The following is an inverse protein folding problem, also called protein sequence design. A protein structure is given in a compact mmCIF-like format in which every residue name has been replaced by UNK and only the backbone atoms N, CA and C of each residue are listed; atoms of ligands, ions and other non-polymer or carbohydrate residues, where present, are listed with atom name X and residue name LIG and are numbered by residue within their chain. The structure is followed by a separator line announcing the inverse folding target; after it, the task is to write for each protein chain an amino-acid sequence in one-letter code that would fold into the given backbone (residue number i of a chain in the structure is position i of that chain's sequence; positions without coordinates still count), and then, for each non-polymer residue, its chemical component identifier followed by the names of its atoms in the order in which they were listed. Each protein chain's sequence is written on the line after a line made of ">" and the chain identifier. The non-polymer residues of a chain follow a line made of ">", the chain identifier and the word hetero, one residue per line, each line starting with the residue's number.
data_IF_481743094662
#
_entry.id   IF_481743094662
#
_cell.length_a   1.000
_cell.length_b   1.000
_cell.length_c   1.000
_cell.angle_alpha   90.00
_cell.angle_beta   90.00
_cell.angle_gamma   90.00
#
_symmetry.space_group_name_H-M   'P 1'
#
loop_
_entity.id
_entity.type
_entity.pdbx_description
1 polymer ?
#
# COMPACT_ATOMS: atom_id res chain seq x y z
N UNK A 1 1.95 -31.60 40.02
CA UNK A 1 1.26 -30.69 39.36
C UNK A 1 0.70 -30.90 38.74
N UNK A 2 -0.50 -31.04 38.33
CA UNK A 2 -1.20 -31.62 37.04
C UNK A 2 -1.17 -30.42 35.74
N UNK A 3 -0.95 -31.26 34.49
CA UNK A 3 -0.72 -30.51 33.33
C UNK A 3 -2.00 -29.42 33.07
N UNK A 4 -3.10 -30.04 33.83
CA UNK A 4 -4.43 -29.12 34.12
C UNK A 4 -4.03 -27.31 34.76
N UNK A 5 -3.50 -28.05 35.55
CA UNK A 5 -3.45 -26.52 36.45
C UNK A 5 -2.41 -25.45 35.55
N UNK A 6 -1.39 -26.54 34.97
CA UNK A 6 -0.33 -25.48 34.43
C UNK A 6 -0.99 -24.74 33.06
N UNK A 7 -1.81 -25.56 32.88
CA UNK A 7 -2.28 -24.78 31.45
C UNK A 7 -3.85 -24.08 31.85
N UNK A 8 -4.05 -23.51 32.69
CA UNK A 8 -5.30 -22.81 33.36
C UNK A 8 -4.41 -21.75 33.95
N UNK A 9 -2.77 -21.37 34.39
CA UNK A 9 -2.19 -20.30 34.42
C UNK A 9 -1.80 -19.55 33.10
N UNK A 10 -0.70 -20.92 32.69
CA UNK A 10 -0.55 -19.84 31.00
C UNK A 10 -2.10 -19.59 30.16
N UNK A 11 -2.94 -19.97 30.04
CA UNK A 11 -3.72 -19.24 29.69
C UNK A 11 -5.14 -18.40 30.31
N UNK A 12 -4.57 -18.28 31.67
CA UNK A 12 -5.71 -17.11 32.45
C UNK A 12 -6.93 -17.38 32.42
N UNK A 13 -7.06 -18.83 32.63
CA UNK A 13 -8.42 -19.29 32.56
C UNK A 13 -8.55 -20.52 33.46
N UNK A 14 -9.43 -20.06 34.65
CA UNK A 14 -9.90 -20.77 35.70
C UNK A 14 -9.39 -20.53 36.65
N UNK A 15 -10.20 -20.26 38.05
CA UNK A 15 -9.50 -20.20 39.24
C UNK A 15 -8.42 -21.25 39.76
N UNK A 16 -7.00 -20.78 40.21
CA UNK A 16 -5.92 -20.98 40.27
C UNK A 16 -5.03 -20.30 42.09
N UNK A 17 -5.05 -21.27 42.96
CA UNK A 17 -4.48 -21.01 44.06
C UNK A 17 -3.37 -20.21 44.04
N UNK A 18 -3.56 -18.74 44.10
CA UNK A 18 -2.32 -17.61 43.94
C UNK A 18 -0.84 -18.11 44.76
N UNK A 19 -0.87 -18.85 45.60
CA UNK A 19 0.77 -19.57 45.64
C UNK A 19 1.15 -20.38 44.78
N UNK A 20 0.14 -21.12 43.93
CA UNK A 20 0.14 -22.07 43.21
C UNK A 20 0.66 -21.82 41.69
N UNK A 21 -0.25 -20.47 41.07
CA UNK A 21 0.06 -19.82 39.94
C UNK A 21 1.47 -19.12 40.28
N UNK A 22 1.89 -18.45 41.63
CA UNK A 22 3.14 -18.01 41.64
C UNK A 22 4.27 -18.87 41.06
N UNK A 23 4.34 -20.19 41.87
CA UNK A 23 5.11 -21.20 41.57
C UNK A 23 5.07 -21.71 40.16
N UNK A 24 4.14 -21.81 39.95
CA UNK A 24 4.15 -22.27 38.07
C UNK A 24 4.82 -21.17 37.26
N UNK A 25 4.50 -19.84 37.69
CA UNK A 25 4.97 -18.15 36.91
C UNK A 25 6.72 -18.60 37.15
N UNK A 26 7.16 -18.73 38.17
CA UNK A 26 8.56 -18.53 38.71
C UNK A 26 9.44 -20.03 37.79
N UNK A 27 8.75 -21.11 38.02
CA UNK A 27 9.30 -22.46 37.27
C UNK A 27 9.37 -22.07 36.06
N UNK A 28 8.55 -21.26 35.27
CA UNK A 28 8.69 -21.08 34.00
C UNK A 28 9.68 -19.86 33.78
N UNK A 29 9.42 -18.65 34.05
CA UNK A 29 10.96 -17.78 34.30
C UNK A 29 12.16 -18.41 34.33
N UNK A 30 12.55 -19.40 35.74
CA UNK A 30 13.93 -20.03 35.72
C UNK A 30 14.32 -20.86 34.70
N UNK A 31 13.57 -21.54 33.87
CA UNK A 31 13.63 -22.57 33.02
C UNK A 31 13.36 -21.59 31.33
N UNK A 32 13.08 -20.43 31.29
CA UNK A 32 13.32 -19.73 30.43
C UNK A 32 11.85 -20.53 29.39
N UNK A 33 10.74 -20.93 29.73
CA UNK A 33 9.78 -21.52 29.03
C UNK A 33 8.77 -20.53 28.23
N UNK A 34 8.78 -20.98 27.22
CA UNK A 34 7.77 -19.91 26.36
C UNK A 34 6.68 -20.96 25.72
N UNK A 35 5.57 -20.71 25.79
CA UNK A 35 4.16 -21.19 25.86
C UNK A 35 4.19 -21.43 23.63
N UNK A 36 4.01 -22.58 23.62
CA UNK A 36 3.94 -22.54 22.03
C UNK A 36 2.45 -22.39 21.76
N UNK A 37 2.44 -21.22 21.24
CA UNK A 37 1.57 -20.63 20.19
C UNK A 37 0.73 -21.42 19.44
N UNK A 38 1.24 -21.87 18.32
CA UNK A 38 1.21 -23.04 17.11
C UNK A 38 0.53 -24.41 17.98
N UNK A 39 0.74 -25.07 19.28
CA UNK A 39 0.31 -25.97 19.86
C UNK A 39 -1.30 -25.48 20.25
N UNK A 40 -1.24 -24.43 20.77
CA UNK A 40 -2.64 -23.82 21.36
C UNK A 40 -3.48 -23.68 20.21
N UNK A 41 -2.76 -23.12 18.96
CA UNK A 41 -3.25 -22.63 17.77
C UNK A 41 -4.59 -23.55 17.31
N UNK A 42 -3.59 -24.87 17.25
CA UNK A 42 -4.58 -26.42 16.52
C UNK A 42 -5.45 -26.94 17.54
N UNK A 43 -4.86 -26.62 18.90
CA UNK A 43 -6.17 -27.13 19.92
C UNK A 43 -7.35 -26.08 19.57
N UNK A 44 -7.32 -24.66 20.25
CA UNK A 44 -8.18 -23.66 19.71
C UNK A 44 -9.17 -23.70 18.52
N UNK A 45 -8.52 -24.17 17.58
CA UNK A 45 -8.68 -23.64 15.74
C UNK A 45 -8.69 -22.19 15.98
N UNK A 46 -7.78 -21.64 17.21
CA UNK A 46 -7.48 -19.82 16.69
C UNK A 46 -5.95 -19.53 16.70
N UNK A 47 -5.45 -18.99 15.77
CA UNK A 47 -4.19 -19.03 15.63
C UNK A 47 -4.09 -17.23 15.58
N UNK A 48 -2.81 -17.39 16.19
CA UNK A 48 -2.95 -15.61 16.83
C UNK A 48 -1.28 -15.44 15.85
N UNK A 49 -1.18 -15.38 14.86
CA UNK A 49 -0.91 -14.72 13.92
C UNK A 49 -1.64 -14.39 12.45
N UNK A 50 -1.24 -13.10 12.06
CA UNK A 50 -1.02 -12.36 10.82
C UNK A 50 -0.34 -12.25 9.87
N UNK A 51 -0.12 -12.66 8.20
CA UNK A 51 0.17 -12.28 7.32
C UNK A 51 -0.30 -10.43 6.86
N UNK A 52 1.23 -10.03 6.58
CA UNK A 52 0.94 -8.94 5.72
C UNK A 52 1.77 -9.10 4.49
N UNK A 53 1.07 -8.83 3.24
CA UNK A 53 1.69 -9.36 2.20
C UNK A 53 1.68 -7.45 0.94
N UNK A 54 3.07 -7.09 0.88
CA UNK A 54 3.20 -6.07 0.51
C UNK A 54 4.50 -5.60 -0.53
N UNK A 55 3.58 -5.01 -1.84
CA UNK A 55 4.30 -4.96 -3.41
C UNK A 55 5.89 -4.85 -2.80
N UNK A 56 6.05 -3.36 -2.17
CA UNK A 56 7.70 -3.15 -1.90
C UNK A 56 7.52 -2.26 0.03
N UNK A 57 8.11 -2.93 0.17
CA UNK A 57 8.23 -2.44 2.09
C UNK A 57 9.13 -0.89 1.97
N UNK A 58 9.83 -0.72 0.40
CA UNK A 58 10.74 0.32 0.73
C UNK A 58 9.51 2.19 -0.07
N UNK A 59 8.57 1.53 -0.16
CA UNK A 59 7.55 2.34 -1.14
C UNK A 59 7.16 2.87 0.44
N UNK A 60 6.89 4.25 0.99
CA UNK A 60 6.14 4.70 2.15
C UNK A 60 5.42 4.59 2.48
N UNK A 61 4.21 4.54 1.24
CA UNK A 61 2.84 4.27 1.84
C UNK A 61 2.80 2.93 2.02
N UNK A 62 3.11 1.94 1.63
CA UNK A 62 3.31 0.34 1.83
C UNK A 62 3.50 0.09 3.31
N UNK A 63 4.52 1.06 3.91
CA UNK A 63 4.98 0.38 4.75
C UNK A 63 4.90 1.39 6.41
N UNK A 64 4.32 2.56 5.95
CA UNK A 64 3.16 3.38 6.90
C UNK A 64 2.05 2.55 7.08
N UNK A 65 1.24 1.64 5.97
CA UNK A 65 0.01 0.82 5.80
C UNK A 65 0.27 -0.47 7.02
N UNK A 66 1.68 -1.18 6.63
CA UNK A 66 2.02 -2.41 7.33
C UNK A 66 2.44 -2.26 8.84
N UNK A 67 3.71 -1.32 9.39
CA UNK A 67 3.27 -0.26 10.44
C UNK A 67 2.33 -0.24 11.02
N UNK A 68 1.18 0.43 10.56
CA UNK A 68 -0.06 0.43 11.25
C UNK A 68 -0.97 -1.15 11.69
N UNK A 69 -1.00 -1.60 10.71
CA UNK A 69 -1.78 -2.91 10.70
C UNK A 69 -1.25 -3.47 11.69
N UNK A 70 0.63 -3.89 11.74
CA UNK A 70 0.90 -4.23 12.94
C UNK A 70 0.81 -3.79 14.19
N UNK A 71 0.72 -2.61 14.41
CA UNK A 71 0.59 -2.04 15.87
C UNK A 71 -0.44 -2.89 16.15
N UNK A 72 -1.55 -2.37 15.54
CA UNK A 72 -2.92 -2.67 15.76
C UNK A 72 -3.61 -4.11 16.14
N UNK A 73 -2.61 -5.08 15.18
CA UNK A 73 -2.50 -6.26 15.68
C UNK A 73 -1.88 -6.88 16.82
N UNK A 74 -1.31 -6.23 16.93
CA UNK A 74 0.37 -6.40 18.25
C UNK A 74 -0.43 -6.13 19.36
N UNK A 75 -1.15 -4.36 19.29
CA UNK A 75 -2.14 -4.40 20.57
C UNK A 75 -3.11 -5.58 21.12
N UNK A 76 -3.41 -6.34 19.77
CA UNK A 76 -4.58 -7.25 20.34
C UNK A 76 -3.84 -8.74 20.60
N UNK A 77 -2.71 -8.75 20.76
CA UNK A 77 -2.20 -9.81 21.18
C UNK A 77 -1.48 -10.92 19.93
N UNK A 78 -1.88 -10.12 18.61
CA UNK A 78 -1.38 -11.12 17.50
C UNK A 78 0.04 -10.96 17.08
N UNK A 79 0.88 -11.41 16.89
CA UNK A 79 2.20 -11.41 15.97
C UNK A 79 1.92 -11.24 14.25
N UNK A 80 2.78 -10.87 13.80
CA UNK A 80 2.53 -10.70 12.47
C UNK A 80 4.04 -10.76 11.59
N UNK A 81 3.45 -11.68 10.42
CA UNK A 81 4.66 -11.84 9.39
C UNK A 81 4.63 -11.15 7.93
N UNK A 82 5.23 -10.20 8.17
CA UNK A 82 5.70 -9.08 6.58
C UNK A 82 6.33 -9.70 5.71
N UNK A 83 5.74 -9.80 4.64
CA UNK A 83 5.89 -10.66 3.54
C UNK A 83 5.98 -9.46 1.90
N UNK A 84 7.53 -9.36 1.37
CA UNK A 84 7.57 -8.51 0.51
C UNK A 84 7.70 -9.17 -0.51
N UNK A 85 7.06 -8.34 -1.42
CA UNK A 85 6.48 -9.65 -3.13
C UNK A 85 7.60 -8.75 -4.22
N UNK A 86 7.95 -7.33 -3.96
CA UNK A 86 8.93 -6.82 -5.13
C UNK A 86 8.22 -6.71 -6.55
N UNK A 87 6.62 -6.53 -6.57
CA UNK A 87 6.09 -6.99 -7.47
C UNK A 87 6.06 -7.68 -8.49
N UNK A 88 6.61 -8.87 -7.92
CA UNK A 88 6.29 -10.61 -8.74
C UNK A 88 5.48 -11.54 -8.12
N UNK A 89 4.41 -11.26 -9.01
CA UNK A 89 3.52 -12.63 -8.32
C UNK A 89 3.75 -13.67 -8.54
N UNK A 90 5.05 -14.50 -8.27
CA UNK A 90 5.36 -16.33 -8.30
C UNK A 90 6.18 -15.64 -6.60
N UNK A 91 6.52 -14.90 -6.71
CA UNK A 91 7.06 -14.61 -5.32
C UNK A 91 6.15 -14.32 -4.13
N UNK A 92 4.63 -13.40 -4.75
CA UNK A 92 3.63 -12.91 -3.86
C UNK A 92 2.59 -14.57 -3.44
N UNK A 93 2.83 -15.58 -4.67
CA UNK A 93 2.31 -16.83 -4.26
C UNK A 93 3.35 -17.57 -3.47
N UNK A 94 4.31 -17.70 -3.41
CA UNK A 94 4.59 -18.17 -2.83
C UNK A 94 4.66 -17.89 -1.25
N UNK A 95 4.50 -16.29 -0.57
CA UNK A 95 4.10 -15.77 0.51
C UNK A 95 2.93 -16.43 0.71
N UNK A 96 1.57 -16.47 0.30
CA UNK A 96 0.44 -16.72 0.33
C UNK A 96 0.81 -18.32 1.14
N UNK A 97 1.26 -19.47 0.48
CA UNK A 97 1.80 -20.76 0.54
C UNK A 97 2.46 -21.20 1.68
N UNK A 98 3.22 -20.08 1.49
CA UNK A 98 4.19 -19.60 3.14
C UNK A 98 3.33 -19.52 4.27
N UNK A 99 2.18 -18.44 4.19
CA UNK A 99 2.22 -18.24 5.11
C UNK A 99 0.63 -19.34 5.74
N UNK A 100 0.05 -19.64 4.60
CA UNK A 100 -0.68 -21.19 4.52
C UNK A 100 -0.55 -22.38 5.85
N UNK A 101 1.14 -22.80 5.37
CA UNK A 101 2.04 -23.48 6.07
C UNK A 101 2.06 -22.96 7.21
N UNK A 102 2.21 -21.98 7.70
CA UNK A 102 2.44 -21.32 8.81
C UNK A 102 1.14 -21.48 9.93
N UNK A 103 0.04 -21.58 9.52
CA UNK A 103 -1.13 -21.39 9.90
C UNK A 103 -1.99 -19.86 10.22
N UNK A 104 -1.30 -19.19 9.45
CA UNK A 104 -1.83 -17.74 9.81
C UNK A 104 -3.26 -17.85 10.42
N UNK A 105 -3.62 -16.33 11.28
CA UNK A 105 -5.00 -16.42 11.00
C UNK A 105 -6.15 -15.85 10.00
N UNK A 106 -5.24 -15.09 9.29
CA UNK A 106 -5.80 -13.96 8.10
C UNK A 106 -4.79 -13.71 7.82
N UNK A 107 -4.89 -12.57 6.13
CA UNK A 107 -4.07 -11.91 5.56
C UNK A 107 -4.49 -10.77 5.61
N UNK A 108 -3.70 -9.57 5.69
CA UNK A 108 -3.55 -8.34 4.68
C UNK A 108 -2.72 -8.23 3.58
N UNK A 109 -3.79 -8.02 2.32
CA UNK A 109 -3.09 -8.26 1.66
C UNK A 109 -2.99 -7.03 0.04
N UNK A 110 -1.78 -6.59 0.36
CA UNK A 110 -1.60 -5.21 -1.16
C UNK A 110 -1.52 -6.28 -2.12
N UNK A 111 -2.29 -6.67 -3.26
CA UNK A 111 -1.79 -7.22 -4.42
C UNK A 111 -0.48 -6.56 -5.20
N UNK A 112 0.47 -7.41 -5.71
CA UNK A 112 1.21 -7.00 -6.99
C UNK A 112 0.58 -6.91 -8.26
N UNK A 113 0.56 -5.74 -8.91
CA UNK A 113 0.25 -5.51 -10.10
C UNK A 113 0.32 -7.07 -11.28
N UNK A 114 -0.67 -7.56 -12.06
CA UNK A 114 -0.71 -8.74 -12.43
C UNK A 114 -1.74 -8.68 -13.69
N UNK A 115 -1.97 -9.29 -14.97
CA UNK A 115 -2.98 -10.16 -15.69
C UNK A 115 -3.27 -11.10 -14.77
N UNK A 116 -2.65 -11.75 -14.23
CA UNK A 116 -2.97 -13.62 -13.95
C UNK A 116 -3.89 -13.32 -12.85
N UNK A 117 -4.69 -14.24 -13.38
CA UNK A 117 -6.48 -14.56 -12.15
C UNK A 117 -5.37 -14.94 -10.95
N UNK A 118 -5.38 -14.48 -9.77
CA UNK A 118 -5.12 -14.60 -8.79
C UNK A 118 -5.87 -16.32 -7.75
N UNK A 119 -5.60 -16.93 -7.72
CA UNK A 119 -6.10 -18.38 -7.19
C UNK A 119 -6.39 -17.82 -5.38
N UNK A 120 -8.17 -18.36 -4.98
CA UNK A 120 -8.23 -18.07 -3.79
C UNK A 120 -7.70 -18.89 -2.49
N UNK A 121 -7.18 -18.12 -2.19
CA UNK A 121 -6.75 -18.61 -0.93
C UNK A 121 -8.03 -19.17 0.55
N UNK A 122 -7.40 -20.17 0.87
CA UNK A 122 -8.69 -20.73 2.15
C UNK A 122 -8.41 -19.48 3.45
N UNK A 123 -7.44 -18.80 3.68
CA UNK A 123 -7.39 -18.30 4.87
C UNK A 123 -8.34 -16.90 4.64
N UNK A 124 -9.03 -16.39 5.34
CA UNK A 124 -9.38 -15.07 5.85
C UNK A 124 -8.56 -14.21 5.14
N UNK A 125 -8.88 -12.97 4.18
CA UNK A 125 -8.26 -12.02 3.35
C UNK A 125 -8.84 -10.72 3.27
N UNK A 126 -8.21 -10.12 3.66
CA UNK A 126 -8.85 -8.19 3.70
C UNK A 126 -7.42 -8.00 2.56
N UNK A 127 -8.00 -7.42 1.57
CA UNK A 127 -7.39 -6.76 0.66
C UNK A 127 -7.14 -4.95 0.66
N UNK A 128 -6.47 -4.57 0.59
CA UNK A 128 -5.74 -3.14 0.89
C UNK A 128 -5.12 -2.34 -0.89
N UNK A 129 -5.52 -1.15 -1.11
CA UNK A 129 -5.15 -0.06 -2.12
C UNK A 129 -5.50 -1.02 -3.48
N UNK A 130 -5.09 -1.96 -3.63
CA UNK A 130 -5.55 -2.34 -5.10
C UNK A 130 -6.17 -3.64 -5.01
N UNK A 131 -6.84 -4.09 -6.14
CA UNK A 131 -8.02 -4.64 -6.57
C UNK A 131 -7.12 -6.21 -7.23
N UNK A 132 -7.53 -7.44 -6.37
CA UNK A 132 -6.67 -8.49 -7.05
C UNK A 132 -7.36 -8.48 -8.69
N UNK A 133 -6.66 -9.65 -9.29
CA UNK A 133 -7.69 -9.70 -10.93
C UNK A 133 -8.41 -11.01 -10.48
N UNK A 134 -9.52 -10.92 -9.82
CA UNK A 134 -10.65 -12.22 -9.95
C UNK A 134 -10.78 -12.40 -10.86
N UNK A 135 -11.35 -13.69 -11.44
CA UNK A 135 -12.63 -13.88 -12.18
C UNK A 135 -13.85 -14.07 -11.11
N UNK A 136 -14.79 -13.56 -11.69
CA UNK A 136 -16.00 -13.18 -11.33
C UNK A 136 -16.71 -13.28 -9.92
N UNK A 137 -15.86 -13.37 -9.45
CA UNK A 137 -16.39 -13.56 -8.07
C UNK A 137 -16.19 -12.26 -6.68
N UNK A 138 -16.44 -11.41 -7.33
CA UNK A 138 -16.47 -9.80 -6.25
C UNK A 138 -17.65 -10.14 -5.11
N UNK A 139 -18.03 -11.04 -5.38
CA UNK A 139 -19.20 -11.30 -4.36
C UNK A 139 -18.72 -11.22 -2.42
N UNK A 140 -17.55 -12.04 -2.32
CA UNK A 140 -16.91 -12.36 -1.35
C UNK A 140 -15.61 -11.74 -0.97
N UNK A 141 -15.48 -10.34 -1.48
CA UNK A 141 -14.04 -10.07 -1.25
C UNK A 141 -14.35 -8.44 -0.23
N UNK A 142 -13.10 -8.58 0.56
CA UNK A 142 -13.21 -7.25 1.28
C UNK A 142 -12.35 -6.42 0.92
N UNK A 143 -12.47 -5.50 0.17
CA UNK A 143 -10.99 -4.17 -0.33
C UNK A 143 -11.30 -3.07 0.58
N UNK A 144 -10.49 -2.62 1.18
CA UNK A 144 -10.46 -1.05 1.90
C UNK A 144 -9.50 -0.29 0.96
N UNK A 145 -10.07 0.65 0.13
CA UNK A 145 -9.27 1.91 -1.10
C UNK A 145 -9.48 3.26 -0.63
N UNK A 146 -8.39 4.15 -0.95
CA UNK A 146 -9.18 4.87 -1.26
C UNK A 146 -9.83 5.70 -2.44
N UNK A 147 -10.56 6.67 -2.38
CA UNK A 147 -11.38 7.03 -3.71
C UNK A 147 -10.07 8.01 -4.96
N UNK A 148 -9.84 7.01 -4.85
CA UNK A 148 -8.82 7.17 -6.20
C UNK A 148 -9.39 7.98 -7.38
N UNK A 149 -10.20 7.80 -7.57
CA UNK A 149 -11.06 8.61 -9.15
C UNK A 149 -11.10 10.01 -8.43
N UNK A 150 -11.71 10.25 -7.51
CA UNK A 150 -11.44 11.62 -6.63
C UNK A 150 -10.75 12.52 -6.73
N UNK A 151 -9.73 11.72 -6.07
CA UNK A 151 -8.09 12.10 -5.70
C UNK A 151 -7.76 12.92 -7.43
N UNK A 152 -7.37 11.91 -8.18
CA UNK A 152 -7.70 12.84 -9.50
C UNK A 152 -8.12 13.67 -10.18
N UNK A 153 -9.58 13.62 -9.91
CA UNK A 153 -9.84 14.72 -10.34
C UNK A 153 -9.82 15.91 -9.58
N UNK A 154 -9.49 15.98 -8.22
CA UNK A 154 -9.35 16.98 -7.43
C UNK A 154 -7.76 17.32 -8.04
N UNK A 155 -6.77 16.96 -7.57
CA UNK A 155 -5.45 17.30 -8.23
C UNK A 155 -5.51 18.00 -9.56
N UNK A 156 -6.29 17.70 -10.61
CA UNK A 156 -6.29 17.69 -11.97
C UNK A 156 -6.96 19.61 -11.80
N UNK A 157 -8.08 19.61 -11.00
CA UNK A 157 -9.20 20.75 -10.99
C UNK A 157 -8.88 21.79 -10.23
N UNK A 158 -7.39 21.05 -9.13
CA UNK A 158 -6.70 22.56 -8.65
C UNK A 158 -5.68 22.95 -9.46
N UNK A 159 -5.00 22.01 -10.52
CA UNK A 159 -4.20 22.73 -11.27
C UNK A 159 -4.97 23.91 -12.43
N UNK A 160 -6.15 23.32 -13.14
CA UNK A 160 -6.98 24.23 -13.63
C UNK A 160 -7.71 25.11 -13.55
N UNK A 161 -8.23 25.43 -11.78
CA UNK A 161 -8.24 26.66 -11.24
C UNK A 161 -7.03 27.53 -11.06
N UNK A 162 -6.02 26.89 -11.06
CA UNK A 162 -4.67 27.92 -10.72
C UNK A 162 -4.13 28.18 -12.30
N UNK A 163 -5.00 27.95 -13.31
CA UNK A 163 -5.17 28.64 -14.63
C UNK A 163 -4.21 27.75 -15.67
N UNK A 164 -3.47 26.32 -15.38
CA UNK A 164 -3.18 25.28 -16.29
C UNK A 164 -4.53 24.91 -17.37
N UNK A 165 -3.88 24.96 -18.66
CA UNK A 165 -5.06 24.35 -19.78
C UNK A 165 -4.18 23.40 -20.69
N UNK A 166 -2.89 23.27 -20.35
CA UNK A 166 -2.12 22.10 -21.33
C UNK A 166 -1.49 21.12 -20.21
N UNK A 167 -2.61 20.36 -19.68
CA UNK A 167 -2.52 19.34 -18.43
C UNK A 167 -1.56 17.79 -19.23
N UNK A 168 -0.96 17.13 -18.62
CA UNK A 168 -0.42 15.85 -18.94
C UNK A 168 -0.49 15.08 -17.88
N UNK A 169 -0.98 13.72 -17.73
CA UNK A 169 -1.06 12.97 -16.92
C UNK A 169 0.49 11.49 -17.44
N UNK A 170 1.15 11.68 -16.10
CA UNK A 170 1.61 10.88 -16.16
C UNK A 170 1.35 9.32 -15.55
N UNK A 171 1.57 8.07 -15.97
CA UNK A 171 1.68 7.29 -15.32
C UNK A 171 1.46 5.59 -15.82
N UNK A 172 1.93 5.08 -14.96
CA UNK A 172 2.71 3.71 -15.61
C UNK A 172 1.37 2.99 -16.58
N UNK A 173 2.32 2.13 -17.37
CA UNK A 173 1.54 1.40 -18.61
C UNK A 173 0.94 0.25 -17.77
N UNK A 174 1.61 -0.24 -17.27
CA UNK A 174 0.93 -1.74 -16.57
C UNK A 174 0.22 -0.98 -15.04
N UNK A 175 -0.93 -0.13 -15.73
CA UNK A 175 -1.68 0.04 -14.28
C UNK A 175 -2.43 -0.95 -13.60
N UNK A 176 -2.18 -0.62 -12.47
CA UNK A 176 -2.89 -1.33 -11.66
C UNK A 176 -4.01 -0.83 -10.89
N UNK A 177 -5.20 -1.55 -10.15
CA UNK A 177 -6.73 -0.42 -10.38
C UNK A 177 -6.69 0.58 -9.50
N UNK A 178 -5.61 1.40 -8.66
CA UNK A 178 -5.77 2.36 -8.18
C UNK A 178 -5.04 3.70 -9.37
N UNK A 179 -3.96 3.17 -10.44
CA UNK A 179 -3.60 4.10 -11.40
C UNK A 179 -4.56 4.19 -12.27
N UNK A 180 -5.47 3.38 -12.94
CA UNK A 180 -6.32 3.35 -13.68
C UNK A 180 -6.98 4.59 -12.84
N UNK A 181 -7.99 4.51 -11.73
CA UNK A 181 -8.86 5.23 -11.18
C UNK A 181 -8.46 6.49 -11.13
N UNK A 182 -7.07 6.67 -10.73
CA UNK A 182 -6.73 8.23 -10.90
C UNK A 182 -6.14 8.95 -12.09
N UNK A 183 -6.15 7.84 -13.08
CA UNK A 183 -6.16 8.54 -14.36
C UNK A 183 -7.61 8.82 -15.13
N UNK A 184 -8.55 8.24 -14.21
CA UNK A 184 -9.98 8.07 -14.98
C UNK A 184 -10.53 9.80 -14.20
N UNK A 185 -9.87 9.61 -13.02
CA UNK A 185 -10.43 11.52 -12.46
C UNK A 185 -9.33 12.45 -13.26
N UNK A 186 -8.95 12.22 -13.59
CA UNK A 186 -8.00 13.33 -14.70
C UNK A 186 -8.48 13.74 -15.46
N UNK A 187 -9.08 12.40 -15.94
CA UNK A 187 -10.40 12.10 -17.41
C UNK A 187 -10.74 13.41 -17.43
N UNK A 188 -12.18 13.08 -16.41
CA UNK A 188 -12.87 13.34 -16.29
C UNK A 188 -12.92 15.41 -15.51
N UNK A 189 -11.83 15.79 -15.14
CA UNK A 189 -11.41 16.52 -14.59
C UNK A 189 -11.20 17.40 -16.06
N UNK A 190 -10.41 16.91 -17.50
CA UNK A 190 -9.93 17.80 -18.49
C UNK A 190 -11.64 17.75 -19.36
N UNK A 191 -11.91 16.83 -19.57
CA UNK A 191 -13.59 16.58 -20.41
C UNK A 191 -13.94 17.68 -19.77
N UNK A 192 -14.72 18.02 -18.44
CA UNK A 192 -15.59 19.57 -17.95
C UNK A 192 -15.11 20.73 -18.38
N UNK A 193 -13.71 21.01 -18.95
CA UNK A 193 -13.61 21.86 -18.88
C UNK A 193 -13.36 21.75 -20.96
N UNK A 194 -13.76 20.86 -21.06
CA UNK A 194 -13.31 21.14 -22.96
C UNK A 194 -12.00 20.32 -23.07
N UNK A 195 -11.34 20.22 -22.12
CA UNK A 195 -9.91 19.94 -22.42
C UNK A 195 -9.48 18.27 -23.07
N UNK A 196 -8.84 18.10 -23.59
CA UNK A 196 -8.18 16.47 -24.50
C UNK A 196 -7.43 16.11 -23.26
N UNK A 197 -7.72 14.90 -22.35
CA UNK A 197 -6.83 14.09 -21.76
C UNK A 197 -5.31 13.79 -22.87
N UNK A 198 -4.23 13.87 -22.20
CA UNK A 198 -3.17 13.49 -22.40
C UNK A 198 -2.48 12.34 -21.55
N UNK A 199 -1.90 11.13 -22.21
CA UNK A 199 -1.25 10.46 -21.23
C UNK A 199 0.06 10.30 -21.59
N UNK A 200 1.20 10.05 -20.72
CA UNK A 200 2.54 10.29 -20.87
C UNK A 200 2.57 8.89 -20.01
N UNK A 201 2.87 7.50 -20.96
CA UNK A 201 3.04 6.06 -20.91
C UNK A 201 4.27 5.95 -20.10
N UNK A 202 4.39 5.36 -18.63
CA UNK A 202 5.78 5.35 -18.35
C UNK A 202 6.14 3.37 -17.94
N UNK A 203 7.04 3.06 -18.14
CA UNK A 203 7.31 1.36 -18.05
C UNK A 203 7.02 0.94 -16.90
N UNK A 204 7.45 1.90 -15.29
CA UNK A 204 7.71 1.64 -14.36
C UNK A 204 6.89 2.69 -13.36
N UNK A 205 6.85 2.81 -12.16
CA UNK A 205 6.93 3.32 -11.13
C UNK A 205 7.82 4.28 -10.73
N UNK A 206 8.68 4.76 -12.17
CA UNK A 206 10.02 4.70 -11.52
C UNK A 206 10.30 6.56 -11.53
N UNK A 207 11.09 7.38 -10.86
CA UNK A 207 11.74 8.46 -10.91
C UNK A 207 12.69 8.60 -11.92
N UNK A 208 13.42 7.63 -12.38
CA UNK A 208 14.15 7.81 -14.08
C UNK A 208 13.06 7.53 -14.92
N UNK A 209 12.38 6.48 -15.16
CA UNK A 209 11.56 6.59 -16.45
C UNK A 209 10.68 7.96 -16.30
N UNK A 210 9.91 8.57 -15.17
CA UNK A 210 9.76 9.91 -15.41
C UNK A 210 10.44 11.00 -16.00
N UNK A 211 11.28 10.83 -15.41
CA UNK A 211 12.58 12.31 -15.84
C UNK A 211 13.05 12.11 -17.32
N UNK A 212 13.35 10.72 -17.82
CA UNK A 212 14.07 10.69 -19.18
C UNK A 212 12.36 11.19 -20.03
N UNK A 213 11.56 10.19 -20.11
CA UNK A 213 10.09 10.96 -20.51
C UNK A 213 9.64 12.30 -20.34
N UNK A 214 9.85 13.17 -19.59
CA UNK A 214 9.84 14.39 -19.35
C UNK A 214 10.76 15.52 -20.47
N UNK A 215 12.09 15.06 -19.71
CA UNK A 215 13.18 15.48 -20.93
C UNK A 215 12.95 15.88 -22.92
N UNK A 216 12.43 14.45 -22.74
CA UNK A 216 12.32 14.30 -24.62
C UNK A 216 10.82 15.15 -24.32
N UNK A 217 9.65 14.94 -23.95
CA UNK A 217 8.41 15.61 -23.69
C UNK A 217 8.68 17.00 -23.58
N UNK A 218 9.43 17.54 -22.33
CA UNK A 218 9.55 19.24 -22.91
C UNK A 218 10.61 19.78 -23.42
N UNK A 219 11.22 19.19 -24.23
CA UNK A 219 11.94 19.16 -25.36
C UNK A 219 11.18 19.59 -26.39
N UNK A 220 10.54 18.68 -26.52
CA UNK A 220 9.44 19.11 -28.26
C UNK A 220 7.94 19.98 -28.11
N UNK A 221 7.76 20.14 -26.47
CA UNK A 221 6.11 20.63 -26.57
C UNK A 221 6.65 21.73 -25.57
N UNK A 222 6.60 22.97 -25.92
CA UNK A 222 6.51 24.02 -24.73
C UNK A 222 5.19 25.04 -23.96
N UNK A 223 4.43 23.52 -24.93
CA UNK A 223 2.74 24.88 -24.49
C UNK A 223 2.33 23.85 -23.33
N UNK A 224 2.74 22.80 -22.46
CA UNK A 224 2.28 22.11 -21.59
C UNK A 224 2.96 23.11 -20.01
N UNK A 225 1.86 22.94 -19.78
CA UNK A 225 1.66 24.09 -18.11
C UNK A 225 1.30 23.59 -17.01
N UNK A 226 0.83 22.11 -17.10
CA UNK A 226 0.09 21.42 -16.05
C UNK A 226 1.13 19.95 -15.93
N UNK A 227 0.96 19.17 -14.66
CA UNK A 227 1.81 17.36 -14.95
C UNK A 227 0.76 17.08 -13.73
N UNK A 228 0.33 15.68 -14.29
CA UNK A 228 -0.79 15.52 -12.71
C UNK A 228 0.13 13.87 -12.86
N UNK A 229 1.33 13.56 -12.07
CA UNK A 229 1.94 12.10 -11.50
C UNK A 229 1.03 11.91 -10.92
N UNK A 230 0.52 10.55 -11.29
CA UNK A 230 0.16 9.29 -10.18
C UNK A 230 0.78 8.75 -8.78
N UNK A 231 2.03 9.87 -8.65
CA UNK A 231 2.52 9.07 -7.42
C UNK A 231 4.11 10.11 -7.24
N UNK A 232 3.93 10.70 -6.16
CA UNK A 232 4.56 11.56 -6.01
C UNK A 232 6.35 11.40 -6.37
N UNK A 233 6.62 10.02 -6.38
CA UNK A 233 7.53 9.78 -7.16
C UNK A 233 8.15 9.66 -8.18
N UNK A 234 6.86 9.49 -9.05
CA UNK A 234 6.88 10.10 -11.01
C UNK A 234 7.06 11.97 -10.75
N UNK A 235 6.19 12.67 -9.86
CA UNK A 235 6.71 13.85 -9.69
C UNK A 235 7.81 14.49 -9.76
N UNK A 236 8.51 13.75 -8.80
CA UNK A 236 10.24 13.87 -8.35
C UNK A 236 10.52 13.98 -9.83
N UNK A 237 10.51 13.05 -10.59
CA UNK A 237 11.08 12.66 -11.93
C UNK A 237 11.43 13.65 -13.08
N UNK A 238 9.84 13.96 -12.99
CA UNK A 238 9.66 15.44 -13.92
C UNK A 238 10.10 16.58 -13.28
N UNK A 239 10.14 16.33 -11.86
CA UNK A 239 10.40 18.13 -11.51
C UNK A 239 12.27 18.00 -11.70
N UNK A 240 12.88 17.06 -11.48
CA UNK A 240 14.12 16.89 -12.02
C UNK A 240 14.66 17.14 -13.58
N UNK A 241 13.69 17.06 -14.82
CA UNK A 241 13.60 17.27 -15.97
C UNK A 241 13.51 18.53 -16.19
N UNK A 242 12.64 19.01 -15.03
CA UNK A 242 11.68 20.53 -15.73
C UNK A 242 13.41 21.37 -14.66
N UNK A 243 13.62 21.01 -14.00
CA UNK A 243 14.86 21.90 -13.36
C UNK A 243 16.30 21.81 -14.36
N UNK A 244 16.36 20.72 -14.61
CA UNK A 244 17.35 20.48 -16.29
C UNK A 244 17.04 21.56 -16.92
N UNK A 245 15.88 21.36 -17.62
CA UNK A 245 15.53 22.41 -18.65
C UNK A 245 15.43 23.70 -18.68
N UNK A 246 15.91 23.89 -17.06
CA UNK A 246 15.75 25.32 -16.70
C UNK A 246 14.00 26.30 -17.01
N UNK A 247 13.19 25.06 -16.77
CA UNK A 247 11.36 25.53 -16.60
C UNK A 247 11.23 25.45 -15.21
N UNK A 248 10.84 26.66 -15.27
CA UNK A 248 10.25 27.37 -13.37
C UNK A 248 8.94 26.57 -13.28
N UNK A 249 9.18 25.87 -11.68
CA UNK A 249 7.81 25.40 -11.04
C UNK A 249 8.03 26.13 -10.19
N UNK A 250 6.78 26.73 -9.54
CA UNK A 250 5.40 26.78 -10.59
C UNK A 250 5.25 27.51 -11.85
N UNK A 251 6.01 28.55 -11.81
CA UNK A 251 5.55 29.31 -12.49
C UNK A 251 5.07 29.41 -14.32
N UNK A 252 5.55 28.75 -14.49
CA UNK A 252 5.52 27.78 -16.18
C UNK A 252 4.83 26.82 -16.35
N UNK A 253 5.52 25.51 -15.50
CA UNK A 253 4.87 24.07 -14.79
C UNK A 253 4.13 24.01 -13.89
N UNK A 254 3.29 23.22 -14.12
CA UNK A 254 2.78 23.06 -12.16
C UNK A 254 2.98 21.12 -12.37
N UNK A 255 3.28 20.77 -11.12
CA UNK A 255 3.68 19.78 -11.41
C UNK A 255 2.66 19.24 -9.53
N UNK A 256 1.98 18.37 -9.66
CA UNK A 256 1.24 17.69 -8.77
C UNK A 256 0.99 16.14 -8.50
N UNK A 257 1.30 15.55 -7.52
CA UNK A 257 1.57 14.21 -7.00
C UNK A 257 0.56 14.03 -6.27
N UNK A 258 0.76 12.31 -5.90
CA UNK A 258 0.00 11.78 -5.30
C UNK A 258 0.55 10.62 -3.91
N UNK A 259 0.44 10.37 -3.08
CA UNK A 259 0.17 10.17 -1.73
C UNK A 259 0.89 10.31 -0.46
N UNK A 260 1.59 11.97 -0.92
CA UNK A 260 1.82 12.89 0.57
C UNK A 260 2.76 12.21 0.83
N UNK A 261 3.89 12.07 0.17
CA UNK A 261 5.03 11.16 0.93
C UNK A 261 5.74 12.33 1.67
N UNK A 262 7.02 12.09 2.43
CA UNK A 262 8.28 12.67 3.08
C UNK A 262 8.87 13.14 1.65
N UNK A 263 8.89 12.48 0.26
CA UNK A 263 9.71 13.28 -1.09
C UNK A 263 8.71 14.42 -1.40
N UNK A 264 7.59 14.52 -1.20
CA UNK A 264 6.60 15.82 -1.79
C UNK A 264 7.06 16.87 -0.70
N UNK A 265 7.88 16.65 0.20
CA UNK A 265 8.07 17.85 1.46
C UNK A 265 9.23 18.38 1.33
N UNK A 266 10.53 16.90 0.85
CA UNK A 266 11.93 17.58 0.94
C UNK A 266 12.31 18.09 -0.26
N UNK A 267 11.75 17.66 -1.44
CA UNK A 267 12.08 17.95 -2.63
C UNK A 267 12.52 19.61 -3.09
N UNK A 268 12.98 19.57 -3.60
CA UNK A 268 14.21 21.02 -4.34
C UNK A 268 13.08 21.78 -4.36
N UNK A 269 11.69 21.84 -4.78
CA UNK A 269 10.73 22.69 -4.84
C UNK A 269 9.68 21.62 -4.42
N UNK A 270 8.79 22.01 -3.40
CA UNK A 270 7.36 21.12 -2.62
C UNK A 270 6.64 20.75 -4.11
N UNK A 271 6.20 19.52 -3.82
CA UNK A 271 5.20 19.09 -4.61
C UNK A 271 3.74 19.52 -3.72
N UNK A 272 2.96 20.07 -4.91
CA UNK A 272 1.38 19.50 -4.05
C UNK A 272 1.00 18.29 -4.73
N UNK A 273 0.31 17.60 -3.60
CA UNK A 273 0.08 15.55 -3.84
C UNK A 273 -1.13 15.63 -2.96
N UNK A 274 -1.99 14.76 -3.54
CA UNK A 274 -2.98 13.81 -3.04
C UNK A 274 -2.70 12.94 -1.54
N UNK A 275 -3.41 13.76 -0.87
CA UNK A 275 -3.02 12.41 0.64
C UNK A 275 -3.48 11.65 0.69
N UNK A 276 -3.34 10.48 0.90
CA UNK A 276 -4.19 9.36 0.85
C UNK A 276 -4.46 8.80 2.70
N UNK A 277 -5.53 8.58 3.16
CA UNK A 277 -6.14 8.39 4.33
C UNK A 277 -5.65 7.38 4.96
N UNK A 278 -4.65 7.02 5.08
CA UNK A 278 -4.11 5.48 5.63
C UNK A 278 -4.68 5.65 7.39
N UNK A 279 -4.70 6.98 7.91
CA UNK A 279 -5.47 6.33 8.90
C UNK A 279 -6.83 6.07 9.32
N UNK A 280 -7.55 6.13 8.06
CA UNK A 280 -8.98 5.18 8.27
C UNK A 280 -8.72 4.44 7.42
N UNK A 281 -7.83 3.97 6.81
CA UNK A 281 -7.52 2.26 6.16
C UNK A 281 -7.69 1.91 7.44
#
# INVERSE_FOLDING_TARGET
>A
MSIATVSRVINRNGKVAPETEKKILQVMEENHYVPNLLAKGFRTQKFTTIGIIVPDISIEFFSKIAKKVQTIFFERGYATIICNTNEDYKMERQCINMLQAQHVGGIIHIVSVTTEKEKKTSIPTVYIDREPAYGNTKKDMVLIESDNVSGGYQATNEMIKKGCKNIICFCPKDKGSTHIKRWEGYCKAMEETGGKPRLVSLDNVSEVDAYEKAIELFGKDKEIDGVFATTDLIAIGVLKALKELKIKVPSQVKVFGYDNSLLSEIATTPIATVEQPIELM
#
